data_IF_105213202075
#
_entry.id   IF_105213202075
#
_cell.length_a   1.000
_cell.length_b   1.000
_cell.length_c   1.000
_cell.angle_alpha   90.00
_cell.angle_beta   90.00
_cell.angle_gamma   90.00
#
_symmetry.space_group_name_H-M   'P 1'
#
loop_
_entity.id
_entity.type
_entity.pdbx_description
1 polymer ?
#
# COMPACT_ATOMS: atom_id res chain seq x y z
N UNK A 1 -13.14 -12.26 -8.41
CA UNK A 1 -11.63 -12.55 -8.13
C UNK A 1 -10.44 -12.08 -8.57
N UNK A 2 -10.20 -11.28 -9.27
CA UNK A 2 -9.02 -10.27 -9.70
C UNK A 2 -9.09 -9.34 -8.60
N UNK A 3 -10.09 -8.61 -8.37
CA UNK A 3 -10.02 -7.34 -7.62
C UNK A 3 -10.13 -7.75 -5.97
N UNK A 4 -11.08 -8.50 -5.65
CA UNK A 4 -10.40 -9.57 -4.37
C UNK A 4 -9.23 -9.66 -4.00
N UNK A 5 -8.72 -10.20 -4.89
CA UNK A 5 -6.74 -10.20 -4.60
C UNK A 5 -5.91 -9.93 -5.10
N UNK A 6 -6.54 -8.13 -5.51
CA UNK A 6 -5.90 -6.62 -5.48
C UNK A 6 -5.78 -6.35 -4.02
N UNK A 7 -7.08 -6.88 -3.25
CA UNK A 7 -7.11 -6.05 -2.19
C UNK A 7 -6.60 -7.06 -0.96
N UNK A 8 -6.54 -8.39 -1.34
CA UNK A 8 -6.28 -9.31 -0.25
C UNK A 8 -5.17 -10.67 -1.31
N UNK A 9 -3.62 -10.14 -1.71
CA UNK A 9 -2.81 -10.47 -2.59
C UNK A 9 -2.12 -11.74 -1.98
N UNK A 10 -3.12 -12.68 -1.45
CA UNK A 10 -3.07 -14.18 -0.75
C UNK A 10 -4.21 -15.24 -0.84
N UNK A 11 -3.52 -16.03 -1.55
CA UNK A 11 -4.60 -17.24 -2.35
C UNK A 11 -5.35 -18.20 -0.95
N UNK A 12 -4.66 -17.79 0.06
CA UNK A 12 -4.82 -19.13 0.86
C UNK A 12 -6.29 -18.37 1.90
N UNK A 13 -6.20 -16.99 2.08
CA UNK A 13 -6.79 -16.23 2.49
C UNK A 13 -8.39 -16.06 1.47
N UNK A 14 -7.82 -15.68 -0.03
CA UNK A 14 -8.80 -15.52 -1.04
C UNK A 14 -9.65 -17.10 -1.46
N UNK A 15 -9.03 -18.05 -1.04
CA UNK A 15 -9.55 -19.11 -1.48
C UNK A 15 -10.81 -20.15 -0.23
N UNK A 16 -10.55 -19.35 1.00
CA UNK A 16 -10.96 -19.55 2.28
C UNK A 16 -12.31 -18.78 2.03
N UNK A 17 -12.30 -17.59 1.82
CA UNK A 17 -13.25 -16.67 1.85
C UNK A 17 -14.17 -17.48 0.85
N UNK A 18 -13.90 -17.62 -0.53
CA UNK A 18 -14.09 -18.35 -1.38
C UNK A 18 -14.81 -19.44 -1.42
N UNK A 19 -14.71 -20.48 -0.69
CA UNK A 19 -14.90 -21.62 0.08
C UNK A 19 -16.07 -21.76 0.98
N UNK A 20 -16.51 -20.42 2.40
CA UNK A 20 -17.21 -19.96 3.42
C UNK A 20 -18.64 -19.26 2.66
N UNK A 21 -18.25 -18.34 1.74
CA UNK A 21 -19.34 -17.79 1.29
C UNK A 21 -19.81 -17.60 -0.27
N UNK A 22 -18.90 -18.37 -0.80
CA UNK A 22 -19.07 -18.48 -2.49
C UNK A 22 -18.33 -17.09 -3.12
N UNK A 23 -18.18 -18.07 -4.52
CA UNK A 23 -16.97 -16.77 -5.32
C UNK A 23 -17.63 -15.56 -5.96
N UNK A 24 -18.72 -15.12 -5.76
CA UNK A 24 -19.53 -14.11 -6.22
C UNK A 24 -19.16 -13.18 -4.68
N UNK A 25 -19.16 -13.39 -3.06
CA UNK A 25 -19.57 -12.52 -2.32
C UNK A 25 -18.02 -12.11 -1.62
N UNK A 26 -17.47 -13.00 -2.50
CA UNK A 26 -15.68 -12.18 -2.58
C UNK A 26 -15.48 -10.62 -1.87
N UNK A 27 -15.93 -9.90 -2.77
CA UNK A 27 -16.05 -8.59 -2.39
C UNK A 27 -16.07 -8.37 -1.57
N UNK A 28 -17.24 -8.88 -1.14
CA UNK A 28 -17.96 -8.38 0.34
C UNK A 28 -17.08 -8.83 1.86
N UNK A 29 -16.54 -9.97 1.65
CA UNK A 29 -15.60 -10.54 2.68
C UNK A 29 -13.64 -10.53 2.84
N UNK A 30 -13.27 -9.41 1.46
CA UNK A 30 -12.01 -9.30 1.37
C UNK A 30 -11.80 -7.96 1.10
N UNK A 31 -11.64 -7.79 2.76
CA UNK A 31 -11.41 -6.43 3.10
C UNK A 31 -9.25 -5.94 3.09
N UNK A 32 -9.40 -5.25 2.64
CA UNK A 32 -7.49 -4.44 2.60
C UNK A 32 -7.65 -4.60 4.29
N UNK A 33 -6.56 -5.43 4.64
CA UNK A 33 -6.35 -5.49 6.26
C UNK A 33 -4.68 -5.10 6.30
N UNK A 34 -4.58 -4.67 7.36
CA UNK A 34 -2.98 -4.36 7.79
C UNK A 34 -2.32 -5.82 8.37
N UNK A 35 -0.99 -5.51 7.50
CA UNK A 35 -0.14 -6.58 7.44
C UNK A 35 -0.41 -7.72 6.57
N UNK A 36 -1.21 -7.75 5.58
CA UNK A 36 -1.13 -8.38 4.35
C UNK A 36 -0.99 -7.21 3.35
N UNK A 37 0.34 -7.29 2.41
CA UNK A 37 0.44 -6.32 1.55
C UNK A 37 -0.54 -6.17 0.31
N UNK A 38 -0.42 -5.14 -0.29
CA UNK A 38 -1.98 -4.80 -1.19
C UNK A 38 -1.16 -4.32 -2.25
N UNK A 39 -1.75 -5.06 -3.65
CA UNK A 39 -0.98 -4.11 -5.09
C UNK A 39 -0.75 -2.96 -5.07
N UNK A 40 0.37 -2.72 -5.75
CA UNK A 40 0.43 -1.07 -5.91
C UNK A 40 -0.61 -0.82 -7.05
N UNK A 41 -0.79 0.50 -6.89
CA UNK A 41 -1.67 1.05 -8.43
C UNK A 41 -0.10 1.75 -9.18
N UNK A 42 -0.34 1.20 -10.44
CA UNK A 42 0.54 1.59 -11.35
C UNK A 42 -0.03 2.91 -12.07
N UNK A 43 1.28 3.86 -12.52
CA UNK A 43 0.83 4.82 -13.51
C UNK A 43 1.47 4.48 -14.79
N UNK A 44 0.23 4.92 -15.39
CA UNK A 44 0.03 4.33 -16.76
C UNK A 44 1.64 5.85 -17.47
N UNK A 45 2.30 5.63 -18.52
CA UNK A 45 3.05 6.86 -18.90
C UNK A 45 2.56 7.72 -19.86
N UNK A 46 2.64 8.84 -19.79
CA UNK A 46 1.96 9.99 -20.51
C UNK A 46 3.15 10.88 -21.32
N UNK A 47 2.91 10.97 -22.20
CA UNK A 47 3.85 11.92 -23.56
C UNK A 47 4.52 13.11 -23.25
N UNK A 48 3.07 13.85 -22.67
CA UNK A 48 2.83 15.41 -23.08
C UNK A 48 2.06 15.43 -21.81
N UNK A 49 1.48 16.86 -21.64
CA UNK A 49 0.61 17.42 -20.10
C UNK A 49 -0.76 17.79 -20.99
N UNK A 50 -0.56 18.00 -22.70
CA UNK A 50 -1.75 17.59 -23.16
C UNK A 50 -2.48 16.37 -22.75
N UNK A 51 -2.06 15.61 -23.15
CA UNK A 51 -2.73 13.68 -23.01
C UNK A 51 -3.20 13.42 -21.13
N UNK A 52 -2.13 14.28 -20.46
CA UNK A 52 -2.91 14.49 -19.07
C UNK A 52 -4.13 15.47 -18.89
N UNK A 53 -4.37 16.21 -19.78
CA UNK A 53 -5.14 17.27 -19.15
C UNK A 53 -6.74 16.78 -20.12
N UNK A 54 -6.04 15.71 -21.34
CA UNK A 54 -7.30 15.28 -22.32
C UNK A 54 -7.77 14.19 -21.33
N UNK A 55 -7.10 13.59 -20.96
CA UNK A 55 -7.49 12.20 -19.77
C UNK A 55 -8.27 12.62 -18.55
N UNK A 56 -7.89 13.67 -18.29
CA UNK A 56 -8.53 13.71 -16.71
C UNK A 56 -9.52 15.32 -17.32
N UNK A 57 -9.27 15.56 -18.05
CA UNK A 57 -10.92 16.61 -18.43
C UNK A 57 -10.87 17.72 -17.29
N UNK A 58 -11.76 17.57 -17.13
CA UNK A 58 -12.88 18.50 -15.62
C UNK A 58 -12.93 17.95 -14.83
N UNK A 59 -11.92 17.00 -14.49
CA UNK A 59 -11.72 16.14 -12.83
C UNK A 59 -10.76 17.43 -12.63
N UNK A 60 -10.89 17.36 -11.24
CA UNK A 60 -9.40 17.94 -9.98
C UNK A 60 -8.45 16.90 -10.01
N UNK A 61 -7.26 17.18 -10.08
CA UNK A 61 -6.51 16.50 -10.30
C UNK A 61 -4.71 17.16 -9.17
N UNK A 62 -4.44 16.43 -8.58
CA UNK A 62 -3.13 16.63 -7.78
C UNK A 62 -1.83 16.42 -8.71
N UNK A 63 -1.05 17.15 -8.27
CA UNK A 63 0.34 16.60 -9.02
C UNK A 63 1.64 16.82 -7.44
N UNK A 64 1.99 15.13 -7.63
CA UNK A 64 2.99 15.01 -6.41
C UNK A 64 4.28 14.66 -7.46
N UNK A 65 5.41 15.28 -6.40
CA UNK A 65 6.90 15.29 -6.92
C UNK A 65 7.02 13.50 -6.80
N UNK A 66 7.46 13.08 -8.31
CA UNK A 66 8.06 11.60 -8.39
C UNK A 66 8.83 11.33 -7.88
N UNK A 67 9.22 10.91 -6.31
CA UNK A 67 10.68 10.61 -5.83
C UNK A 67 11.39 9.23 -6.66
N UNK A 68 12.70 9.61 -6.53
CA UNK A 68 13.49 8.39 -7.27
C UNK A 68 13.40 7.31 -5.72
N UNK A 69 13.44 6.69 -5.66
CA UNK A 69 13.28 5.71 -4.34
C UNK A 69 13.09 4.12 -4.36
N UNK A 70 12.67 3.42 -2.87
CA UNK A 70 12.17 2.65 -3.61
C UNK A 70 10.79 2.53 -2.70
N UNK A 71 9.99 2.28 -3.52
CA UNK A 71 8.47 2.54 -2.90
C UNK A 71 7.84 1.45 -1.47
N UNK A 72 8.04 1.86 -0.55
CA UNK A 72 7.76 1.36 0.91
C UNK A 72 6.33 1.34 1.41
N UNK A 73 5.42 0.06 1.02
CA UNK A 73 4.03 0.06 2.40
C UNK A 73 4.35 -0.20 3.55
N UNK A 74 3.36 0.87 4.35
CA UNK A 74 4.21 0.43 5.79
C UNK A 74 2.91 0.63 6.28
N UNK A 75 2.82 -0.48 6.74
CA UNK A 75 1.81 -1.16 7.85
C UNK A 75 1.63 -1.16 9.02
N UNK A 76 0.77 -0.47 10.20
CA UNK A 76 1.01 -0.37 11.06
C UNK A 76 -0.21 -1.01 11.52
N UNK A 77 0.04 -2.48 12.46
CA UNK A 77 -1.05 -3.01 13.10
C UNK A 77 -1.77 -2.33 14.48
N UNK A 78 -2.68 -3.00 14.99
CA UNK A 78 -3.38 -2.75 16.18
C UNK A 78 -2.90 -2.97 17.50
N UNK A 79 -1.68 -4.02 17.18
CA UNK A 79 -0.57 -4.12 18.46
C UNK A 79 0.54 -3.18 18.34
N UNK A 80 0.91 -2.45 17.28
CA UNK A 80 1.69 -1.44 17.14
C UNK A 80 2.70 -1.96 16.61
N UNK A 81 2.68 -3.31 16.07
CA UNK A 81 3.70 -3.81 14.78
C UNK A 81 3.95 -3.12 13.74
N UNK A 82 4.69 -2.61 13.15
CA UNK A 82 5.44 -2.41 11.78
C UNK A 82 5.51 -3.29 11.32
N UNK A 83 4.99 -3.02 9.96
CA UNK A 83 5.77 -3.78 8.95
C UNK A 83 5.76 -3.46 7.55
N UNK A 84 6.82 -3.55 7.10
CA UNK A 84 7.10 -2.83 5.69
C UNK A 84 6.70 -3.71 4.39
N UNK A 85 6.83 -3.31 3.35
CA UNK A 85 6.19 -4.37 2.36
C UNK A 85 6.99 -3.67 0.79
N UNK A 86 7.77 -4.38 0.02
CA UNK A 86 7.94 -3.93 -1.03
C UNK A 86 7.13 -3.97 -2.58
N UNK A 87 6.93 -3.01 -3.45
CA UNK A 87 6.31 -2.98 -4.45
C UNK A 87 6.37 -4.21 -5.27
N UNK A 88 7.47 -5.58 -4.85
CA UNK A 88 7.13 -6.84 -4.89
C UNK A 88 6.25 -7.79 -4.33
N UNK A 89 5.53 -6.93 -3.02
CA UNK A 89 4.98 -7.73 -2.23
C UNK A 89 6.02 -8.15 -1.22
N UNK A 90 7.05 -7.96 -0.75
CA UNK A 90 8.56 -8.81 -0.22
C UNK A 90 8.53 -7.73 1.44
N UNK A 91 8.64 -8.62 2.72
CA UNK A 91 8.56 -7.90 3.46
C UNK A 91 10.04 -7.59 3.73
N UNK A 92 10.42 -6.28 3.91
CA UNK A 92 11.44 -5.38 3.91
C UNK A 92 11.59 -4.52 5.46
N UNK A 93 10.66 -5.49 6.28
CA UNK A 93 10.66 -4.68 7.39
C UNK A 93 11.95 -4.61 8.32
N UNK A 94 12.80 -5.45 8.37
CA UNK A 94 14.03 -5.73 8.78
C UNK A 94 15.18 -4.50 8.38
N UNK A 95 15.27 -3.98 6.83
CA UNK A 95 16.02 -3.00 6.04
C UNK A 95 15.63 -2.15 6.41
N UNK A 96 15.02 -1.83 6.87
CA UNK A 96 14.66 -0.08 7.25
C UNK A 96 14.48 0.37 8.62
N UNK A 97 15.40 -0.16 9.83
CA UNK A 97 14.96 0.33 11.40
C UNK A 97 14.31 1.56 11.49
N UNK A 98 14.61 2.18 10.80
CA UNK A 98 14.52 3.83 10.95
C UNK A 98 13.25 4.16 10.44
N UNK A 99 12.48 3.24 9.36
CA UNK A 99 10.84 3.56 9.12
C UNK A 99 9.89 3.08 10.16
N UNK A 100 10.99 1.91 11.13
CA UNK A 100 9.82 1.22 12.14
C UNK A 100 9.85 2.59 13.25
N UNK A 101 10.78 2.84 13.22
CA UNK A 101 11.44 3.59 14.45
C UNK A 101 10.48 5.56 14.16
N UNK A 102 9.91 6.01 12.98
CA UNK A 102 9.29 6.79 12.58
C UNK A 102 7.70 6.42 12.79
N UNK A 103 7.36 5.40 12.31
CA UNK A 103 6.25 4.63 12.70
C UNK A 103 5.70 4.49 14.01
N UNK A 104 6.37 4.41 15.09
CA UNK A 104 6.16 4.41 16.44
C UNK A 104 5.75 5.92 16.52
N UNK A 105 6.29 6.85 16.15
CA UNK A 105 5.95 8.26 16.58
C UNK A 105 4.58 7.87 16.31
N UNK A 106 4.09 8.47 15.10
CA UNK A 106 2.47 8.02 14.84
C UNK A 106 1.81 7.39 15.06
N UNK A 107 1.90 6.03 15.88
CA UNK A 107 1.23 5.08 16.47
C UNK A 107 0.61 5.62 18.17
N UNK A 108 2.38 6.39 18.66
CA UNK A 108 1.67 6.93 20.11
C UNK A 108 1.26 8.19 20.28
N UNK A 109 0.38 9.23 19.27
CA UNK A 109 0.54 10.62 18.48
C UNK A 109 -1.33 9.84 19.21
N UNK A 110 -2.12 9.11 19.36
CA UNK A 110 -3.16 9.25 20.07
C UNK A 110 -4.11 8.21 19.42
N UNK A 111 -4.65 7.31 19.22
CA UNK A 111 -5.80 6.59 19.01
C UNK A 111 -5.73 5.65 17.75
N UNK A 112 -4.09 5.81 17.30
CA UNK A 112 -3.66 4.78 15.76
C UNK A 112 -4.60 3.56 16.09
N UNK A 113 -5.41 3.16 15.81
CA UNK A 113 -5.88 1.37 15.93
C UNK A 113 -5.41 0.73 14.76
N UNK A 114 -5.28 1.09 13.55
CA UNK A 114 -4.38 0.09 12.50
C UNK A 114 -4.19 0.76 11.31
N UNK A 115 -3.03 1.26 10.59
CA UNK A 115 -3.26 2.12 9.07
C UNK A 115 -1.99 1.06 8.10
N UNK A 116 -2.05 1.92 6.75
CA UNK A 116 -1.74 1.53 5.75
C UNK A 116 -0.89 2.73 4.98
N UNK A 117 0.41 3.23 5.24
CA UNK A 117 0.74 4.20 4.39
C UNK A 117 1.54 3.89 3.11
N UNK A 118 1.65 4.39 2.19
CA UNK A 118 2.34 4.04 0.86
C UNK A 118 2.96 5.30 0.56
N UNK A 119 4.57 5.29 0.42
CA UNK A 119 5.59 6.18 0.48
C UNK A 119 6.53 5.60 -0.16
N UNK A 120 7.40 6.55 -0.41
CA UNK A 120 8.56 6.37 -1.26
C UNK A 120 9.94 6.73 -0.34
N UNK A 121 10.88 5.37 0.28
CA UNK A 121 11.68 5.21 0.78
C UNK A 121 13.18 5.56 0.04
N UNK A 122 14.02 7.11 0.69
CA UNK A 122 15.04 7.27 -0.10
C UNK A 122 16.30 7.20 0.84
N UNK A 123 16.78 6.00 0.79
CA UNK A 123 18.10 6.12 1.63
C UNK A 123 18.92 7.68 1.99
N UNK A 124 19.02 8.20 2.54
CA UNK A 124 20.14 9.04 2.85
C UNK A 124 21.52 8.71 2.67
N UNK A 125 21.83 9.53 1.53
CA UNK A 125 23.41 9.59 1.23
C UNK A 125 23.90 10.22 2.18
N UNK A 126 24.47 9.72 3.40
CA UNK A 126 25.57 10.20 4.40
C UNK A 126 26.74 10.44 3.33
N UNK A 127 26.72 11.94 3.46
CA UNK A 127 28.02 12.58 2.84
C UNK A 127 29.06 12.38 3.98
#
# INVERSE_FOLDING_TARGET
>A
MKEAFSRVPNYEVVLKTAYQYGIFNLLEHCFVTPGIPLKPMLANPTKSIGEVLDRFQNEEFTCEYKYDGVRAQVHILSDGSIKVFSRNLEDMTQTYPDLISIGKQFAVSGNTISMILDCEAKKERCQ
#
